data_IF_412354819508
#
_entry.id   IF_412354819508
#
_cell.length_a   1.000
_cell.length_b   1.000
_cell.length_c   1.000
_cell.angle_alpha   90.00
_cell.angle_beta   90.00
_cell.angle_gamma   90.00
#
_symmetry.space_group_name_H-M   'P 1'
#
loop_
_entity.id
_entity.type
_entity.pdbx_description
1 polymer ?
#
# COMPACT_ATOMS: atom_id res chain seq x y z
N UNK A 1 11.26 -19.42 21.18
CA UNK A 1 11.31 -18.93 19.72
C UNK A 1 10.99 -19.79 18.47
N UNK A 2 10.60 -19.87 17.19
CA UNK A 2 10.69 -20.67 16.18
C UNK A 2 10.82 -19.41 15.61
N UNK A 3 11.43 -20.17 13.81
CA UNK A 3 11.94 -18.97 13.19
C UNK A 3 11.65 -19.48 11.78
N UNK A 4 10.89 -19.28 10.63
CA UNK A 4 10.93 -20.18 9.20
C UNK A 4 11.58 -19.41 8.44
N UNK A 5 12.59 -18.12 8.41
CA UNK A 5 12.85 -17.05 7.84
C UNK A 5 11.97 -15.87 7.26
N UNK A 6 11.35 -15.78 7.33
CA UNK A 6 10.34 -14.92 7.29
C UNK A 6 9.61 -14.51 8.96
N UNK A 7 9.19 -15.55 9.44
CA UNK A 7 8.51 -15.36 10.29
C UNK A 7 8.94 -16.03 12.20
N UNK A 8 8.78 -15.52 12.91
CA UNK A 8 9.14 -15.90 14.24
C UNK A 8 7.69 -16.23 14.75
N UNK A 9 7.23 -17.49 15.77
CA UNK A 9 7.19 -18.03 16.81
C UNK A 9 7.37 -17.17 17.89
N UNK A 10 6.44 -16.80 18.92
CA UNK A 10 6.97 -16.19 19.85
C UNK A 10 5.61 -16.61 20.93
N UNK A 11 6.59 -17.39 22.39
CA UNK A 11 5.48 -17.35 23.18
C UNK A 11 5.07 -16.74 24.01
N UNK A 12 4.18 -15.86 23.98
CA UNK A 12 4.18 -14.17 24.53
C UNK A 12 3.24 -15.11 26.10
N UNK A 13 3.59 -14.17 27.41
CA UNK A 13 2.97 -14.92 28.34
C UNK A 13 1.34 -14.44 28.67
N UNK A 14 1.03 -13.75 28.32
CA UNK A 14 -0.38 -13.59 28.09
C UNK A 14 -1.22 -14.04 27.10
N UNK A 15 -0.90 -13.88 26.06
CA UNK A 15 -1.48 -14.64 24.78
C UNK A 15 -0.81 -15.86 24.17
N UNK A 16 0.19 -16.64 24.58
CA UNK A 16 0.22 -18.01 24.29
C UNK A 16 1.21 -17.95 22.80
N UNK A 17 0.66 -18.77 21.66
CA UNK A 17 1.88 -18.49 20.76
C UNK A 17 1.72 -17.37 19.72
N UNK A 18 2.22 -16.70 19.36
CA UNK A 18 2.02 -15.28 18.54
C UNK A 18 2.81 -15.38 16.99
N UNK A 19 2.46 -15.44 15.93
CA UNK A 19 3.17 -15.38 14.88
C UNK A 19 3.44 -14.18 14.44
N UNK A 20 5.12 -14.18 14.01
CA UNK A 20 5.15 -12.41 13.98
C UNK A 20 6.24 -12.52 12.54
N UNK A 21 5.33 -11.56 11.79
CA UNK A 21 6.03 -11.05 10.39
C UNK A 21 7.46 -10.43 10.48
N UNK A 22 8.33 -10.75 9.87
CA UNK A 22 9.55 -9.92 10.10
C UNK A 22 10.47 -9.56 9.11
N UNK A 23 9.69 -9.73 7.94
CA UNK A 23 9.71 -8.86 6.75
C UNK A 23 10.38 -8.09 6.88
N UNK A 24 9.69 -6.41 7.79
CA UNK A 24 10.18 -4.90 7.96
C UNK A 24 11.35 -5.49 8.73
N UNK A 25 11.60 -6.15 9.37
CA UNK A 25 13.02 -6.26 10.86
C UNK A 25 13.99 -6.61 9.49
N UNK A 26 13.52 -7.46 8.48
CA UNK A 26 14.84 -8.10 7.96
C UNK A 26 15.40 -7.36 6.91
N UNK A 27 14.46 -6.28 6.15
CA UNK A 27 14.31 -5.25 5.61
C UNK A 27 15.34 -3.98 5.79
N UNK A 28 15.64 -3.64 7.44
CA UNK A 28 15.69 -3.02 8.22
C UNK A 28 16.94 -3.18 8.31
N UNK A 29 17.39 -4.44 8.60
CA UNK A 29 18.16 -5.21 9.23
C UNK A 29 19.37 -5.11 8.17
N UNK A 30 18.97 -5.85 6.94
CA UNK A 30 19.44 -5.83 6.02
C UNK A 30 20.50 -4.40 5.07
N UNK A 31 19.40 -2.97 5.36
CA UNK A 31 19.67 -2.23 5.22
C UNK A 31 21.06 -1.41 6.53
N UNK A 32 20.50 -2.09 7.42
CA UNK A 32 21.47 -1.53 8.20
C UNK A 32 22.76 -2.32 8.14
N UNK A 33 24.16 -1.02 7.94
CA UNK A 33 25.57 -1.25 7.57
C UNK A 33 26.29 -1.77 9.12
N UNK A 34 25.69 -2.09 10.07
CA UNK A 34 26.01 -2.10 11.60
C UNK A 34 25.78 -3.41 12.13
N UNK A 35 26.65 -4.60 12.51
CA UNK A 35 25.89 -5.49 13.50
C UNK A 35 25.48 -4.82 14.89
N UNK A 36 25.96 -3.82 15.52
CA UNK A 36 25.02 -3.78 16.64
C UNK A 36 24.01 -2.80 16.51
N UNK A 37 23.60 -2.16 15.30
CA UNK A 37 22.39 -1.12 14.92
C UNK A 37 21.20 -2.74 14.47
N UNK A 38 22.01 -3.84 13.65
CA UNK A 38 21.25 -4.78 13.87
C UNK A 38 20.51 -5.62 14.86
N UNK A 39 21.45 -5.65 15.54
CA UNK A 39 20.81 -6.10 17.25
C UNK A 39 19.69 -5.65 17.91
N UNK A 40 20.14 -3.91 17.59
CA UNK A 40 19.43 -2.99 18.68
C UNK A 40 17.65 -2.77 17.83
N UNK A 41 17.70 -2.81 16.47
CA UNK A 41 16.60 -2.92 15.49
C UNK A 41 16.12 -4.23 16.09
N UNK A 42 16.47 -5.46 16.10
CA UNK A 42 15.92 -6.96 16.47
C UNK A 42 15.54 -6.91 17.93
N UNK A 43 15.75 -5.95 19.26
CA UNK A 43 15.76 -6.10 20.74
C UNK A 43 14.22 -5.14 20.43
N UNK A 44 14.52 -4.01 19.70
CA UNK A 44 13.40 -3.22 19.80
C UNK A 44 11.78 -3.43 19.05
N UNK A 45 12.31 -4.54 18.36
CA UNK A 45 11.19 -5.01 17.85
C UNK A 45 10.48 -6.25 18.28
N UNK A 46 11.53 -7.05 19.35
CA UNK A 46 10.60 -8.51 20.35
C UNK A 46 10.03 -7.25 21.57
N UNK A 47 10.83 -6.47 22.03
CA UNK A 47 10.19 -5.15 22.98
C UNK A 47 8.70 -4.85 22.56
N UNK A 48 8.66 -4.46 21.33
CA UNK A 48 7.61 -4.13 20.86
C UNK A 48 6.70 -4.86 20.57
N UNK A 49 6.78 -6.38 20.39
CA UNK A 49 5.79 -7.46 20.50
C UNK A 49 5.39 -7.80 21.62
N UNK A 50 6.13 -7.87 22.69
CA UNK A 50 5.63 -8.30 24.17
C UNK A 50 5.43 -7.18 24.41
N UNK A 51 5.46 -6.28 24.58
CA UNK A 51 4.81 -4.53 25.17
C UNK A 51 3.61 -3.97 24.19
N UNK A 52 3.61 -4.70 23.41
CA UNK A 52 2.51 -4.01 22.01
C UNK A 52 1.03 -3.64 23.11
N UNK A 53 0.66 -2.48 23.37
CA UNK A 53 -0.87 -2.40 23.77
C UNK A 53 -1.78 -3.29 22.66
N UNK A 54 -2.87 -3.98 23.09
CA UNK A 54 -3.81 -3.91 22.43
C UNK A 54 -5.18 -3.26 22.24
N UNK A 55 -5.60 -3.51 21.51
CA UNK A 55 -6.94 -2.90 21.42
C UNK A 55 -8.12 -2.93 22.19
N UNK A 56 -7.77 -4.06 22.93
CA UNK A 56 -8.55 -4.36 23.92
C UNK A 56 -7.85 -3.46 25.31
N UNK A 57 -6.99 -3.17 25.65
CA UNK A 57 -6.38 -2.09 26.42
C UNK A 57 -6.69 -0.59 26.12
N UNK A 58 -6.93 -0.50 25.19
CA UNK A 58 -7.09 1.22 24.40
C UNK A 58 -8.06 1.75 25.30
N UNK A 59 -8.70 2.62 25.68
CA UNK A 59 -9.15 3.39 25.94
C UNK A 59 -10.03 3.78 24.55
N UNK A 60 -11.67 4.33 24.39
CA UNK A 60 -12.16 4.15 23.59
C UNK A 60 -11.84 5.57 22.01
N UNK A 61 -11.15 6.75 23.19
CA UNK A 61 -10.74 7.31 22.28
C UNK A 61 -9.68 7.59 21.78
N UNK A 62 -8.41 6.51 22.20
CA UNK A 62 -7.34 6.26 21.68
C UNK A 62 -7.39 5.36 20.40
N UNK A 63 -8.21 4.08 20.56
CA UNK A 63 -8.78 3.29 19.81
C UNK A 63 -9.06 4.37 18.56
N UNK A 64 -10.14 5.22 18.17
CA UNK A 64 -10.69 6.19 17.03
C UNK A 64 -9.07 7.25 16.52
N UNK A 65 -8.60 7.40 17.32
CA UNK A 65 -7.15 8.10 16.65
C UNK A 65 -6.73 7.26 16.46
N UNK A 66 -6.34 6.27 16.50
CA UNK A 66 -5.48 4.91 15.84
C UNK A 66 -5.99 5.07 14.74
N UNK A 67 -7.24 4.55 14.57
CA UNK A 67 -7.96 3.59 13.18
C UNK A 67 -7.28 4.27 11.98
N UNK A 68 -6.92 3.85 10.74
CA UNK A 68 -7.01 4.31 9.49
C UNK A 68 -7.27 3.04 8.76
N UNK A 69 -7.68 3.28 7.53
CA UNK A 69 -8.28 2.35 6.55
C UNK A 69 -6.50 2.38 5.54
N UNK A 70 -6.43 0.90 5.46
CA UNK A 70 -5.01 0.84 4.29
C UNK A 70 -5.22 -0.27 3.46
N UNK A 71 -4.56 -0.05 1.85
CA UNK A 71 -4.31 -0.90 0.88
C UNK A 71 -3.82 -2.02 1.43
N UNK A 72 -4.17 -3.35 1.83
CA UNK A 72 -2.91 -4.63 2.11
C UNK A 72 -3.30 -5.58 0.91
N UNK A 73 -2.35 -6.37 0.27
CA UNK A 73 -2.29 -7.35 -0.59
C UNK A 73 -3.05 -8.80 -0.28
N UNK A 74 -3.89 -9.14 -1.77
CA UNK A 74 -4.85 -10.48 -1.31
C UNK A 74 -3.85 -11.32 -1.97
N UNK A 75 -2.96 -10.78 -2.62
CA UNK A 75 -2.10 -12.37 -3.43
C UNK A 75 -0.82 -12.24 -2.69
N UNK A 76 -0.26 -14.08 -3.36
CA UNK A 76 1.48 -14.16 -2.60
C UNK A 76 1.47 -13.90 -0.90
N UNK A 77 0.08 -14.34 -0.38
CA UNK A 77 0.67 -14.75 1.24
C UNK A 77 0.52 -15.91 1.54
N UNK A 78 0.89 -15.63 3.07
CA UNK A 78 0.94 -17.20 3.22
C UNK A 78 -0.20 -17.07 4.18
N UNK A 79 -0.92 -18.53 4.73
CA UNK A 79 -2.13 -18.99 4.70
C UNK A 79 -2.32 -18.01 5.80
N UNK A 80 -1.83 -17.66 6.94
CA UNK A 80 -1.97 -16.76 8.11
C UNK A 80 -2.04 -15.71 8.61
N UNK A 81 -1.45 -14.82 6.86
CA UNK A 81 -1.27 -13.61 6.39
C UNK A 81 -2.83 -13.58 5.58
N UNK A 82 -3.45 -14.21 5.21
CA UNK A 82 -3.85 -13.90 3.99
C UNK A 82 -5.62 -13.90 5.04
N UNK A 83 -5.34 -15.08 6.15
CA UNK A 83 -6.60 -15.25 7.08
C UNK A 83 -6.93 -13.71 7.91
N UNK A 84 -5.76 -13.33 8.22
CA UNK A 84 -5.96 -12.04 8.98
C UNK A 84 -6.21 -10.57 8.02
N UNK A 85 -5.94 -10.53 6.85
CA UNK A 85 -6.42 -9.65 5.95
C UNK A 85 -8.08 -9.84 5.50
N UNK A 86 -7.92 -10.84 5.70
CA UNK A 86 -9.46 -11.58 4.90
C UNK A 86 -10.78 -10.94 6.23
N UNK A 87 -9.73 -11.36 7.48
CA UNK A 87 -10.74 -11.04 8.53
C UNK A 87 -11.26 -9.72 8.80
N UNK A 88 -10.30 -8.39 8.50
CA UNK A 88 -10.13 -6.81 8.38
C UNK A 88 -10.69 -6.53 7.12
N UNK A 89 -10.91 -7.50 6.50
CA UNK A 89 -11.29 -6.38 4.53
C UNK A 89 -12.18 -5.90 4.66
N UNK A 90 -12.61 -4.84 4.39
CA UNK A 90 -14.00 -4.24 3.96
C UNK A 90 -14.89 -4.37 2.87
N UNK A 91 -13.56 -4.39 2.12
CA UNK A 91 -14.10 -4.39 0.13
C UNK A 91 -12.57 -4.74 -0.45
N UNK A 92 -12.82 -5.31 -1.75
CA UNK A 92 -11.82 -5.40 -2.66
C UNK A 92 -11.45 -4.32 -2.99
N UNK A 93 -10.37 -3.89 -3.22
CA UNK A 93 -10.43 -2.47 -4.10
C UNK A 93 -9.62 -2.67 -5.53
N UNK A 94 -8.76 -3.58 -6.10
CA UNK A 94 -8.09 -4.07 -7.09
C UNK A 94 -7.79 -5.25 -7.09
N UNK A 95 -7.48 -5.55 -8.16
CA UNK A 95 -7.45 -7.20 -8.20
C UNK A 95 -6.52 -7.95 -7.73
N UNK A 96 -5.99 -7.30 -6.82
CA UNK A 96 -4.75 -8.13 -5.83
C UNK A 96 -4.59 -7.27 -4.76
N UNK A 97 -5.73 -6.54 -4.15
CA UNK A 97 -5.45 -5.40 -3.14
C UNK A 97 -6.76 -4.98 -2.54
N UNK A 98 -6.74 -5.49 -0.62
CA UNK A 98 -8.08 -4.91 -0.44
C UNK A 98 -8.17 -3.83 1.09
N UNK A 99 -9.54 -2.94 0.91
CA UNK A 99 -9.35 -1.79 2.01
C UNK A 99 -9.22 -2.66 3.27
N UNK A 100 -7.94 -2.56 4.19
CA UNK A 100 -8.46 -3.04 5.11
C UNK A 100 -8.71 -2.00 6.56
N UNK A 101 -9.03 -2.05 8.17
CA UNK A 101 -8.82 -1.44 8.99
C UNK A 101 -7.85 -1.61 9.76
N UNK A 102 -6.53 -0.89 10.24
CA UNK A 102 -5.61 -1.20 11.00
C UNK A 102 -5.91 -0.10 12.09
N UNK A 103 -5.20 -0.46 13.28
CA UNK A 103 -4.80 0.31 14.60
C UNK A 103 -3.47 0.84 14.23
N UNK A 104 -3.33 1.90 14.26
CA UNK A 104 -1.78 2.38 14.29
C UNK A 104 -1.33 2.86 15.74
N UNK A 105 -0.75 2.67 16.82
CA UNK A 105 -0.39 2.88 17.98
C UNK A 105 1.26 3.57 17.66
N UNK A 106 1.64 4.16 18.77
CA UNK A 106 3.25 4.79 18.71
C UNK A 106 4.11 3.28 18.28
N UNK A 107 3.63 1.98 18.39
CA UNK A 107 4.88 1.55 18.59
C UNK A 107 4.46 0.17 17.53
N UNK A 108 3.19 -0.13 16.71
CA UNK A 108 3.14 -0.96 15.88
C UNK A 108 1.86 -0.34 14.74
N UNK A 109 1.34 -0.95 13.79
CA UNK A 109 0.85 -1.21 12.93
C UNK A 109 -0.05 -2.66 12.94
N UNK A 110 -1.41 -2.52 13.78
CA UNK A 110 -2.18 -3.70 13.98
C UNK A 110 -3.36 -3.99 12.71
N UNK A 111 -3.38 -5.03 12.65
CA UNK A 111 -4.66 -5.14 11.07
C UNK A 111 -5.82 -5.78 12.10
N UNK A 112 -6.83 -5.07 11.96
CA UNK A 112 -8.27 -4.96 13.34
C UNK A 112 -9.19 -6.11 12.37
N UNK A 113 -9.69 -6.85 13.28
CA UNK A 113 -10.47 -7.77 12.51
C UNK A 113 -11.85 -7.30 13.04
N UNK A 114 -12.84 -7.31 11.62
CA UNK A 114 -13.63 -6.94 11.46
C UNK A 114 -15.13 -6.82 12.69
N UNK A 115 -14.91 -8.45 12.96
CA UNK A 115 -15.73 -8.63 14.11
C UNK A 115 -15.51 -7.68 15.74
N UNK A 116 -13.95 -7.84 16.14
CA UNK A 116 -14.23 -7.24 17.22
C UNK A 116 -14.22 -5.85 16.85
N UNK A 117 -13.69 -5.34 16.07
CA UNK A 117 -14.62 -3.71 16.10
C UNK A 117 -15.47 -3.56 16.00
N UNK A 118 -16.83 -4.78 15.61
CA UNK A 118 -18.10 -4.56 15.74
C UNK A 118 -18.85 -4.45 17.24
N UNK A 119 -17.95 -5.09 18.40
CA UNK A 119 -18.10 -5.10 19.33
C UNK A 119 -17.95 -3.50 20.00
N UNK A 120 -17.21 -2.67 19.46
CA UNK A 120 -16.77 -1.50 19.83
C UNK A 120 -18.05 -0.07 19.14
N UNK A 121 -18.03 -0.34 18.09
CA UNK A 121 -19.46 0.85 17.44
C UNK A 121 -19.69 0.22 16.15
N UNK A 122 -20.46 1.04 15.11
CA UNK A 122 -20.68 0.68 14.11
C UNK A 122 -19.56 0.70 12.97
N UNK A 123 -19.43 -0.27 11.86
CA UNK A 123 -18.19 -0.26 10.94
C UNK A 123 -18.59 1.31 10.27
N UNK A 124 -19.49 1.68 9.90
CA UNK A 124 -19.61 3.35 8.76
C UNK A 124 -19.06 4.21 9.87
N UNK A 125 -19.45 4.09 11.20
CA UNK A 125 -18.53 5.11 12.14
C UNK A 125 -16.92 4.88 12.25
N UNK A 126 -17.20 3.55 12.44
CA UNK A 126 -15.32 3.40 12.57
C UNK A 126 -14.37 3.95 11.11
N UNK A 127 -15.70 3.10 9.78
CA UNK A 127 -14.59 3.31 8.80
C UNK A 127 -14.38 4.72 8.56
N UNK A 128 -15.45 6.07 9.00
CA UNK A 128 -15.45 7.15 8.76
C UNK A 128 -14.41 7.88 9.71
N UNK A 129 -13.94 7.46 10.65
CA UNK A 129 -12.86 8.02 11.85
C UNK A 129 -11.73 7.55 10.90
N UNK A 130 -11.29 5.91 10.30
CA UNK A 130 -10.53 5.93 9.80
C UNK A 130 -9.73 6.34 8.62
N UNK A 131 -11.40 7.11 7.84
CA UNK A 131 -10.93 7.81 6.40
C UNK A 131 -10.66 9.00 6.84
N UNK A 132 -10.95 9.37 7.66
CA UNK A 132 -10.56 11.16 8.05
C UNK A 132 -8.87 11.13 8.29
N UNK A 133 -8.72 10.10 9.79
CA UNK A 133 -7.36 9.87 10.01
C UNK A 133 -6.23 9.17 9.15
N UNK A 134 -6.69 8.42 8.10
CA UNK A 134 -5.77 8.74 6.76
C UNK A 134 -5.83 9.62 5.59
N UNK A 135 -6.91 10.43 6.02
CA UNK A 135 -6.56 11.24 5.27
C UNK A 135 -5.54 13.12 5.37
N UNK A 136 -5.73 12.67 7.42
CA UNK A 136 -4.55 13.79 8.20
C UNK A 136 -3.45 13.50 7.76
N UNK A 137 -3.11 12.07 7.67
CA UNK A 137 -1.91 11.20 7.84
C UNK A 137 -1.19 11.64 6.51
N UNK A 138 -2.26 11.92 5.05
CA UNK A 138 -1.34 11.75 3.80
C UNK A 138 -1.27 13.08 3.64
N UNK A 139 -2.65 14.05 3.65
CA UNK A 139 -2.20 15.51 3.86
C UNK A 139 -0.93 16.33 4.72
N UNK A 140 -0.54 15.58 5.83
CA UNK A 140 0.30 15.91 6.82
C UNK A 140 1.40 15.44 6.11
N UNK A 141 1.60 14.38 5.75
CA UNK A 141 3.36 14.34 5.27
C UNK A 141 3.91 14.70 4.65
N UNK A 142 5.33 14.73 4.64
CA UNK A 142 5.89 14.96 3.68
C UNK A 142 6.44 13.85 2.71
N UNK A 143 6.21 14.62 1.51
CA UNK A 143 5.84 13.55 0.13
C UNK A 143 6.96 14.19 -0.66
N UNK A 144 8.25 13.35 -0.96
CA UNK A 144 9.10 13.61 -2.23
C UNK A 144 8.49 13.27 -3.54
N UNK A 145 7.93 14.39 -4.20
CA UNK A 145 7.25 14.02 -5.76
C UNK A 145 8.67 14.36 -6.86
N UNK A 146 8.46 13.42 -7.40
CA UNK A 146 9.86 13.26 -8.40
C UNK A 146 8.87 13.10 -9.76
N UNK A 147 9.61 13.99 -10.86
CA UNK A 147 9.21 13.77 -11.97
C UNK A 147 10.13 12.83 -13.00
N UNK A 148 9.35 11.65 -13.44
CA UNK A 148 10.07 10.97 -14.67
C UNK A 148 9.63 11.17 -16.32
N UNK A 149 10.75 12.34 -16.77
CA UNK A 149 10.29 12.79 -17.60
C UNK A 149 10.45 11.27 -18.90
N UNK A 150 9.75 11.49 -19.86
CA UNK A 150 9.94 10.55 -21.00
C UNK A 150 11.50 11.14 -22.19
N UNK A 151 11.72 9.94 -22.40
CA UNK A 151 13.26 10.26 -23.58
C UNK A 151 12.45 11.26 -25.16
N UNK A 152 13.44 11.70 -25.51
CA UNK A 152 12.88 12.12 -26.91
C UNK A 152 12.05 11.16 -27.80
N UNK A 153 12.75 9.75 -28.02
CA UNK A 153 12.07 9.01 -28.77
C UNK A 153 10.51 8.78 -28.06
N UNK A 154 10.46 8.84 -26.71
CA UNK A 154 9.22 8.58 -25.77
C UNK A 154 8.77 9.47 -25.14
N UNK A 155 8.64 10.71 -25.39
CA UNK A 155 7.96 11.88 -24.44
C UNK A 155 7.08 11.21 -23.60
N UNK A 156 5.55 10.83 -24.09
CA UNK A 156 4.60 9.74 -23.45
C UNK A 156 4.83 8.79 -22.43
N UNK A 157 6.49 8.79 -22.21
CA UNK A 157 7.05 7.46 -21.41
C UNK A 157 6.99 8.24 -19.94
N UNK A 158 6.18 9.39 -19.44
CA UNK A 158 6.41 10.59 -18.42
C UNK A 158 5.70 9.80 -17.31
N UNK A 159 6.39 9.89 -15.74
CA UNK A 159 5.17 9.70 -15.02
C UNK A 159 6.17 10.12 -14.08
N UNK A 160 5.02 10.67 -12.63
CA UNK A 160 5.70 10.71 -11.38
C UNK A 160 5.35 9.92 -10.24
N UNK A 161 6.47 9.73 -9.15
CA UNK A 161 6.68 9.21 -8.07
C UNK A 161 6.38 9.84 -6.66
N UNK A 162 5.73 9.25 -5.79
CA UNK A 162 5.13 10.03 -4.49
C UNK A 162 5.76 9.14 -3.35
N UNK A 163 7.26 9.52 -2.59
CA UNK A 163 7.65 8.74 -1.81
C UNK A 163 7.44 9.68 -0.30
N UNK A 164 7.21 8.64 0.62
CA UNK A 164 7.15 9.45 2.42
C UNK A 164 7.79 8.35 3.21
N UNK A 165 8.02 8.59 3.96
CA UNK A 165 8.32 7.81 5.68
C UNK A 165 7.06 6.99 6.04
N UNK A 166 5.55 7.61 5.96
CA UNK A 166 4.76 7.48 6.06
C UNK A 166 4.77 6.15 5.40
N UNK A 167 4.45 5.10 5.56
CA UNK A 167 3.39 3.75 5.94
C UNK A 167 2.72 3.58 5.65
N UNK A 168 1.70 4.48 4.74
CA UNK A 168 0.47 5.05 4.09
C UNK A 168 -0.03 5.43 2.83
N UNK A 169 1.40 5.97 1.82
CA UNK A 169 1.42 6.38 0.94
C UNK A 169 1.08 5.35 0.24
N UNK A 170 1.29 3.91 0.01
CA UNK A 170 0.23 2.70 -0.86
C UNK A 170 -1.23 3.15 -0.86
N UNK A 171 -1.67 3.89 0.61
CA UNK A 171 -2.97 3.50 0.85
C UNK A 171 -3.89 5.15 0.25
N UNK A 172 -2.57 5.81 -0.43
CA UNK A 172 -2.97 7.08 -0.97
C UNK A 172 -4.49 7.02 -2.00
N UNK A 173 -4.58 5.81 -2.83
CA UNK A 173 -5.57 5.49 -4.17
C UNK A 173 -7.08 5.42 -2.99
N UNK A 174 -6.89 5.24 -1.79
CA UNK A 174 -8.32 5.16 -1.24
C UNK A 174 -8.93 6.86 -1.58
N UNK A 175 -8.04 8.12 -1.81
CA UNK A 175 -8.57 9.09 -1.61
C UNK A 175 -7.64 9.61 -2.54
N UNK A 176 -7.63 9.19 -3.84
CA UNK A 176 -6.69 9.55 -4.61
C UNK A 176 -6.79 10.85 -5.75
N UNK A 177 -8.20 11.39 -5.58
CA UNK A 177 -8.46 12.56 -6.42
C UNK A 177 -7.63 13.75 -5.43
N UNK A 178 -7.97 13.43 -4.26
CA UNK A 178 -7.48 14.72 -2.75
C UNK A 178 -5.89 14.46 -2.91
N UNK A 179 -5.23 13.58 -2.76
CA UNK A 179 -4.46 13.22 -2.70
C UNK A 179 -3.41 14.24 -3.73
N UNK A 180 -3.69 14.01 -4.49
CA UNK A 180 -2.68 14.02 -5.70
C UNK A 180 -3.25 15.57 -6.15
N UNK A 181 -4.55 15.88 -5.94
CA UNK A 181 -4.78 17.74 -5.74
C UNK A 181 -3.77 18.28 -4.59
N UNK A 182 -3.07 17.86 -3.67
CA UNK A 182 -2.14 18.43 -2.75
C UNK A 182 -0.86 17.88 -3.13
N UNK A 183 -0.53 17.39 -3.97
CA UNK A 183 0.86 16.74 -4.12
C UNK A 183 1.11 16.74 -5.65
N UNK A 184 0.28 17.13 -6.41
CA UNK A 184 0.35 17.20 -7.95
C UNK A 184 -0.52 18.26 -8.42
N UNK A 185 -0.86 19.31 -7.79
CA UNK A 185 -1.64 20.01 -8.38
C UNK A 185 -2.29 20.14 -9.86
N UNK A 186 -0.88 20.01 -10.37
CA UNK A 186 -0.82 20.49 -12.25
C UNK A 186 -0.66 19.12 -12.81
N UNK A 187 -0.79 18.31 -12.35
CA UNK A 187 -1.50 16.52 -12.62
C UNK A 187 -3.20 16.93 -13.24
N UNK A 188 -3.10 16.29 -14.73
CA UNK A 188 -4.62 16.62 -15.15
C UNK A 188 -5.12 15.29 -14.68
N UNK A 189 -6.53 15.43 -13.77
CA UNK A 189 -7.29 14.38 -13.71
C UNK A 189 -8.90 14.24 -14.49
N UNK A 190 -8.65 15.14 -15.17
CA UNK A 190 -9.71 15.56 -15.99
C UNK A 190 -10.18 14.39 -16.91
N UNK A 191 -9.32 13.09 -17.36
CA UNK A 191 -9.75 11.94 -17.83
C UNK A 191 -9.23 10.89 -17.07
N UNK A 192 -9.04 11.00 -15.89
CA UNK A 192 -8.45 10.00 -14.65
C UNK A 192 -7.11 9.84 -14.87
N UNK A 193 -7.06 8.77 -14.68
CA UNK A 193 -5.35 8.47 -13.56
C UNK A 193 -4.68 7.34 -13.51
N UNK A 194 -3.40 7.15 -14.79
CA UNK A 194 -3.10 5.60 -14.33
C UNK A 194 -1.90 5.51 -12.98
N UNK A 195 -2.64 4.87 -12.32
CA UNK A 195 -0.96 4.93 -10.91
C UNK A 195 -0.87 3.35 -10.23
N UNK A 196 -0.13 2.98 -10.00
CA UNK A 196 0.45 2.04 -9.36
C UNK A 196 1.28 2.43 -7.85
N UNK A 197 1.16 1.03 -6.71
CA UNK A 197 1.80 1.05 -5.50
C UNK A 197 2.04 0.02 -5.38
N UNK A 198 3.57 0.00 -5.70
CA UNK A 198 4.45 -1.08 -5.74
C UNK A 198 4.73 -1.47 -4.24
N UNK A 199 5.22 -0.38 -3.58
CA UNK A 199 5.62 -0.62 -2.29
C UNK A 199 4.90 0.79 -1.33
N UNK A 200 4.66 0.11 0.12
CA UNK A 200 3.36 0.76 0.98
C UNK A 200 4.53 2.16 1.30
N UNK A 201 5.37 2.25 0.75
CA UNK A 201 6.06 4.35 0.93
C UNK A 201 5.90 4.75 -0.71
N UNK A 202 5.61 4.10 -1.83
CA UNK A 202 5.56 4.62 -3.11
C UNK A 202 4.14 4.84 -3.86
N UNK A 203 3.90 5.79 -4.32
CA UNK A 203 2.61 5.44 -5.09
C UNK A 203 3.51 5.86 -6.49
N UNK A 204 2.90 5.87 -7.53
CA UNK A 204 3.27 6.02 -8.98
C UNK A 204 1.63 6.17 -9.50
N UNK A 205 2.31 7.92 -10.38
CA UNK A 205 1.32 8.17 -10.97
C UNK A 205 0.99 9.07 -12.29
N UNK A 206 0.28 9.32 -13.44
CA UNK A 206 0.35 9.87 -14.29
C UNK A 206 -1.32 10.38 -14.67
N UNK A 207 -1.27 11.22 -15.56
CA UNK A 207 -2.68 11.64 -15.96
C UNK A 207 -2.61 10.74 -17.15
N UNK A 208 -4.30 10.47 -17.46
CA UNK A 208 -4.19 10.01 -19.36
C UNK A 208 -4.84 10.95 -20.10
N UNK A 209 -3.79 10.60 -21.36
CA UNK A 209 -3.49 10.98 -22.33
C UNK A 209 -4.29 10.49 -23.59
N UNK A 210 -3.88 10.97 -24.62
CA UNK A 210 -4.55 9.84 -25.89
C UNK A 210 -3.33 9.23 -26.95
N UNK A 211 -4.07 8.61 -28.11
CA UNK A 211 -2.94 8.11 -28.76
C UNK A 211 -1.51 7.24 -28.22
N UNK A 212 -0.40 7.60 -29.01
CA UNK A 212 0.75 6.90 -28.79
C UNK A 212 1.01 7.66 -27.17
N UNK A 213 0.86 9.01 -26.72
CA UNK A 213 1.24 9.18 -25.54
C UNK A 213 0.54 8.10 -24.41
N UNK A 214 -0.28 7.98 -24.69
CA UNK A 214 -1.06 6.91 -23.47
C UNK A 214 -0.65 5.49 -23.40
N UNK A 215 -0.32 5.10 -25.08
CA UNK A 215 0.54 3.58 -24.73
C UNK A 215 2.05 3.68 -24.46
N UNK A 216 2.83 4.76 -24.55
CA UNK A 216 4.35 4.54 -24.15
C UNK A 216 3.71 4.80 -22.61
N UNK A 217 3.09 5.34 -21.96
CA UNK A 217 2.71 5.84 -20.37
C UNK A 217 2.39 4.44 -20.23
N UNK A 218 1.29 3.77 -20.70
CA UNK A 218 1.07 2.14 -20.01
C UNK A 218 2.56 1.30 -20.31
N UNK A 219 3.34 1.33 -21.35
CA UNK A 219 3.92 0.70 -21.59
C UNK A 219 5.27 0.32 -20.29
N UNK A 220 5.69 1.88 -19.47
CA UNK A 220 6.71 2.21 -18.91
C UNK A 220 5.93 1.97 -17.44
N UNK A 221 4.92 2.18 -17.32
CA UNK A 221 4.45 2.39 -15.62
C UNK A 221 4.16 1.26 -15.33
N UNK A 222 3.84 -0.23 -16.26
CA UNK A 222 3.25 -1.12 -15.89
C UNK A 222 4.65 -1.83 -15.48
N UNK A 223 5.86 -1.79 -16.24
CA UNK A 223 6.99 -2.69 -16.00
C UNK A 223 8.31 -2.16 -15.26
N UNK A 224 7.99 -0.73 -14.33
CA UNK A 224 8.49 -0.07 -13.45
C UNK A 224 7.66 -0.41 -12.34
N UNK A 225 6.68 -0.37 -12.16
CA UNK A 225 5.95 -0.93 -11.15
C UNK A 225 6.19 -2.62 -10.53
N UNK A 226 6.06 -3.64 -11.56
CA UNK A 226 5.90 -4.76 -11.09
C UNK A 226 7.94 -4.83 -10.59
N UNK A 227 8.89 -4.21 -11.07
CA UNK A 227 9.99 -4.01 -10.75
C UNK A 227 10.67 -3.65 -9.70
N UNK A 228 9.53 -2.39 -9.15
CA UNK A 228 9.76 -1.78 -7.71
C UNK A 228 9.14 -3.15 -7.26
N UNK A 229 8.07 -3.55 -7.09
CA UNK A 229 7.40 -4.48 -6.33
C UNK A 229 8.51 -5.64 -6.21
N UNK A 230 8.73 -6.44 -6.89
CA UNK A 230 9.42 -7.44 -7.15
C UNK A 230 11.08 -7.33 -6.14
N UNK A 231 11.79 -5.86 -6.64
CA UNK A 231 13.16 -5.64 -6.12
C UNK A 231 13.42 -5.05 -4.72
N UNK A 232 11.84 -3.96 -4.03
CA UNK A 232 11.39 -3.74 -2.80
C UNK A 232 10.82 -4.13 -1.88
N UNK A 233 11.29 -4.02 -0.73
CA UNK A 233 10.55 -4.28 0.41
C UNK A 233 9.11 -4.14 0.43
N UNK A 234 8.44 -4.84 1.54
CA UNK A 234 7.17 -4.16 1.33
C UNK A 234 6.01 -3.55 0.34
N UNK A 235 6.10 -5.19 -0.51
CA UNK A 235 5.10 -5.40 -1.56
C UNK A 235 3.81 -4.94 -1.23
N UNK A 236 3.15 -3.92 -2.16
CA UNK A 236 1.76 -4.06 -1.87
C UNK A 236 0.94 -4.53 -3.50
N UNK A 237 1.39 -4.19 -4.57
CA UNK A 237 0.69 -4.42 -5.68
C UNK A 237 2.18 -3.76 -6.69
N UNK A 238 2.14 -5.35 -7.64
CA UNK A 238 3.22 -4.99 -8.94
C UNK A 238 2.23 -4.74 -10.02
N UNK A 239 1.05 -4.52 -9.82
CA UNK A 239 0.25 -4.00 -10.97
C UNK A 239 -0.21 -2.32 -11.59
N UNK A 240 -0.63 -2.56 -12.80
CA UNK A 240 -1.01 -1.07 -12.86
C UNK A 240 -2.40 -1.21 -12.94
N UNK A 241 -2.86 0.28 -12.21
CA UNK A 241 -4.70 0.57 -12.38
C UNK A 241 -4.56 1.87 -13.01
N UNK A 242 -6.03 1.81 -13.19
CA UNK A 242 -6.57 3.23 -13.45
C UNK A 242 -7.92 3.59 -12.49
N UNK A 243 -7.61 5.00 -12.03
CA UNK A 243 -8.87 5.56 -11.61
C UNK A 243 -9.37 6.71 -12.55
N UNK A 244 -10.88 6.51 -12.58
CA UNK A 244 -11.55 6.85 -13.38
C UNK A 244 -13.31 7.45 -12.61
N UNK A 245 -13.81 8.27 -12.76
CA UNK A 245 -15.31 8.62 -12.04
C UNK A 245 -15.17 8.02 -11.29
N UNK A 246 -14.34 7.78 -10.07
CA UNK A 246 -14.55 7.08 -8.82
C UNK A 246 -14.83 5.71 -8.68
N UNK A 247 -14.45 5.19 -9.38
CA UNK A 247 -13.92 3.61 -9.85
C UNK A 247 -12.38 3.73 -9.88
N UNK A 248 -11.84 2.00 -9.85
CA UNK A 248 -10.73 1.67 -10.24
C UNK A 248 -10.66 0.45 -10.83
N UNK A 249 -9.82 -0.06 -11.74
CA UNK A 249 -9.93 -0.75 -12.53
C UNK A 249 -8.14 -1.26 -12.48
N UNK A 250 -8.05 -2.31 -12.52
CA UNK A 250 -6.72 -3.07 -13.24
C UNK A 250 -6.27 -3.43 -14.09
N UNK A 251 -5.48 -2.94 -14.47
CA UNK A 251 -4.58 -2.96 -16.19
C UNK A 251 -3.78 -4.01 -16.28
N UNK A 252 -3.37 -4.14 -15.42
CA UNK A 252 -2.50 -5.39 -15.97
C UNK A 252 -2.59 -6.68 -14.98
N UNK A 253 -1.60 -7.84 -15.28
CA UNK A 253 -1.29 -9.05 -14.36
C UNK A 253 0.01 -9.21 -14.75
N UNK A 254 0.72 -9.90 -13.62
CA UNK A 254 1.67 -9.92 -13.41
C UNK A 254 1.99 -11.40 -12.70
N UNK A 255 2.64 -12.20 -13.86
CA UNK A 255 3.12 -13.41 -12.99
C UNK A 255 4.73 -13.31 -13.20
N UNK A 256 5.29 -13.48 -11.74
CA UNK A 256 7.04 -13.42 -11.05
C UNK A 256 7.57 -14.64 -11.50
N UNK A 257 6.78 -15.86 -11.32
CA UNK A 257 8.16 -16.71 -11.88
C UNK A 257 8.04 -16.86 -13.34
N UNK A 258 7.64 -16.47 -14.65
CA UNK A 258 7.02 -16.24 -15.75
C UNK A 258 7.88 -15.40 -16.04
N UNK A 259 7.99 -14.45 -14.86
CA UNK A 259 8.82 -12.99 -15.51
C UNK A 259 7.61 -11.93 -16.31
N UNK A 260 6.62 -12.73 -16.43
CA UNK A 260 5.12 -12.33 -17.90
C UNK A 260 4.59 -10.90 -17.91
N UNK A 261 4.55 -9.92 -17.77
CA UNK A 261 3.46 -8.93 -17.71
C UNK A 261 2.61 -8.34 -18.96
N UNK A 262 1.40 -8.51 -18.46
CA UNK A 262 0.35 -8.33 -19.55
C UNK A 262 -0.32 -7.00 -19.16
N UNK A 263 -0.41 -6.51 -20.33
CA UNK A 263 -1.14 -5.13 -19.80
C UNK A 263 -2.85 -5.11 -20.61
N UNK A 264 -3.70 -5.31 -19.86
CA UNK A 264 -5.21 -5.35 -20.92
C UNK A 264 -6.01 -4.08 -20.88
N UNK A 265 -6.09 -3.23 -21.19
CA UNK A 265 -6.54 -1.87 -21.41
C UNK A 265 -7.90 -2.33 -21.49
N UNK A 266 -8.79 -1.32 -20.50
CA UNK A 266 -10.13 -1.02 -20.61
C UNK A 266 -10.59 -0.50 -21.92
N UNK A 267 -11.94 -0.43 -22.34
CA UNK A 267 -12.98 -0.03 -23.58
C UNK A 267 -12.44 1.20 -23.94
N UNK A 268 -12.55 2.19 -22.55
CA UNK A 268 -12.14 3.66 -22.37
C UNK A 268 -10.93 3.79 -22.59
N UNK A 269 -9.93 3.04 -22.27
CA UNK A 269 -8.31 3.23 -22.91
C UNK A 269 -8.29 2.99 -24.60
N UNK A 270 -8.51 2.04 -24.65
CA UNK A 270 -8.48 1.54 -25.75
C UNK A 270 -9.44 2.61 -27.05
N UNK A 271 -10.61 3.11 -26.77
CA UNK A 271 -10.92 4.52 -27.35
C UNK A 271 -10.25 5.57 -27.77
N UNK A 272 -9.66 5.53 -26.24
CA UNK A 272 -8.92 6.97 -26.26
C UNK A 272 -6.97 6.80 -27.22
N UNK A 273 -6.71 5.53 -26.99
CA UNK A 273 -5.48 5.16 -27.76
C UNK A 273 -5.89 5.36 -29.30
N UNK A 274 -6.90 4.81 -29.69
CA UNK A 274 -7.40 5.35 -30.98
C UNK A 274 -7.99 6.68 -31.68
N UNK A 275 -7.98 7.57 -30.71
CA UNK A 275 -8.31 9.28 -31.07
C UNK A 275 -6.94 9.99 -31.12
N UNK A 276 -5.81 9.21 -30.93
CA UNK A 276 -4.42 9.87 -31.48
C UNK A 276 -3.54 9.62 -32.66
#
# INVERSE_FOLDING_TARGET
MRFDGRHAIIEHPRRGRVTVNLENLLGDVASSQHPRAARTMARAFVTTVLEDEHAEDLGTADLYAGLRLRLAPTKNLVPEEADIVASATLNEFTADTAVTLVLDTERSIQTMPLARLREVDSLDTLVRAARNNLRGELLGARVHAQNHPGSEQRPGARFRSFESGSYYVASAPILLEEVLRAWAPDLDQSRGVLFAVPSRHILLARDISTGEDLLQGLGRLAPVAAQLAVDGPHTVSPLLHMWHEGEVSTLSSFDPQARELKISPTPYLMDLIARG
#
